data_IF_807679851192
#
_entry.id   IF_807679851192
#
_cell.length_a   1.000
_cell.length_b   1.000
_cell.length_c   1.000
_cell.angle_alpha   90.00
_cell.angle_beta   90.00
_cell.angle_gamma   90.00
#
_symmetry.space_group_name_H-M   'P 1'
#
loop_
_entity.id
_entity.type
_entity.pdbx_description
1 polymer ?
#
# COMPACT_ATOMS: atom_id res chain seq x y z
N UNK A 1 17.92 -20.65 -75.12
CA UNK A 1 16.88 -19.91 -75.36
C UNK A 1 15.20 -20.12 -75.38
N UNK A 2 14.79 -20.28 -74.02
CA UNK A 2 13.61 -20.99 -73.53
C UNK A 2 13.65 -20.46 -72.17
N UNK A 3 12.20 -20.21 -71.79
CA UNK A 3 11.13 -19.57 -70.45
C UNK A 3 10.99 -20.49 -70.03
N UNK A 4 11.35 -20.41 -68.61
CA UNK A 4 10.66 -21.43 -67.53
C UNK A 4 9.80 -20.29 -66.37
N UNK A 5 8.72 -20.77 -65.91
CA UNK A 5 8.22 -19.98 -65.15
C UNK A 5 8.49 -19.40 -63.69
N UNK A 6 8.42 -18.62 -62.96
CA UNK A 6 8.65 -17.96 -61.48
C UNK A 6 6.80 -18.00 -60.97
N UNK A 7 6.10 -18.65 -60.26
CA UNK A 7 4.80 -18.02 -60.16
C UNK A 7 5.06 -17.54 -58.52
N UNK A 8 4.40 -16.27 -58.16
CA UNK A 8 4.10 -15.82 -57.17
C UNK A 8 3.67 -16.51 -55.64
N UNK A 9 4.66 -16.25 -54.67
CA UNK A 9 4.31 -17.16 -53.47
C UNK A 9 3.34 -15.99 -52.76
N UNK A 10 2.64 -16.68 -51.71
CA UNK A 10 1.25 -16.26 -50.70
C UNK A 10 1.91 -15.60 -49.72
N UNK A 11 1.06 -14.74 -49.33
CA UNK A 11 0.53 -13.92 -48.00
C UNK A 11 0.85 -14.69 -46.75
N UNK A 12 1.39 -14.71 -45.86
CA UNK A 12 1.59 -15.22 -44.60
C UNK A 12 1.09 -14.30 -43.07
N UNK A 13 -0.25 -13.96 -42.72
CA UNK A 13 -0.14 -13.96 -41.89
C UNK A 13 1.13 -12.90 -40.47
N UNK A 14 0.81 -11.83 -39.86
CA UNK A 14 1.64 -10.60 -38.85
C UNK A 14 0.64 -11.47 -38.00
N UNK A 15 1.18 -12.50 -37.36
CA UNK A 15 0.29 -13.03 -36.17
C UNK A 15 0.63 -13.59 -34.68
N UNK A 16 2.16 -13.45 -34.87
CA UNK A 16 3.25 -14.57 -33.83
C UNK A 16 4.09 -13.64 -33.10
N UNK A 17 4.31 -12.06 -33.63
CA UNK A 17 5.34 -11.16 -32.77
C UNK A 17 5.44 -10.16 -31.92
N UNK A 18 3.81 -10.04 -31.13
CA UNK A 18 3.17 -9.42 -30.50
C UNK A 18 3.36 -9.80 -28.75
N UNK A 19 3.19 -10.89 -28.75
CA UNK A 19 3.16 -11.32 -27.06
C UNK A 19 3.97 -11.03 -26.62
N UNK A 20 5.65 -11.11 -26.88
CA UNK A 20 6.56 -10.95 -26.10
C UNK A 20 7.16 -9.87 -25.35
N UNK A 21 6.29 -9.02 -25.72
CA UNK A 21 7.44 -7.21 -25.07
C UNK A 21 6.30 -7.02 -24.10
N UNK A 22 5.48 -7.13 -24.13
CA UNK A 22 4.32 -6.49 -22.77
C UNK A 22 4.93 -7.32 -21.76
N UNK A 23 4.89 -8.32 -21.73
CA UNK A 23 4.87 -9.44 -20.42
C UNK A 23 6.03 -8.85 -19.85
N UNK A 24 7.48 -8.06 -20.05
CA UNK A 24 8.74 -7.88 -19.76
C UNK A 24 8.64 -6.86 -19.01
N UNK A 25 7.33 -5.81 -18.93
CA UNK A 25 7.28 -4.47 -18.09
C UNK A 25 6.47 -5.17 -16.48
N UNK A 26 6.11 -5.98 -16.91
CA UNK A 26 5.45 -6.59 -15.01
C UNK A 26 5.38 -8.09 -14.69
N UNK A 27 6.07 -9.22 -14.88
CA UNK A 27 6.20 -10.41 -14.62
C UNK A 27 7.40 -10.44 -14.27
N UNK A 28 8.00 -10.46 -13.06
CA UNK A 28 8.91 -11.73 -12.54
C UNK A 28 8.26 -12.77 -12.18
N UNK A 29 8.78 -13.63 -12.74
CA UNK A 29 8.69 -15.16 -13.14
C UNK A 29 8.62 -15.97 -11.52
N UNK A 30 7.35 -16.29 -10.97
CA UNK A 30 6.90 -17.13 -10.28
C UNK A 30 6.71 -18.21 -10.91
N UNK A 31 7.17 -19.47 -11.10
CA UNK A 31 6.46 -20.83 -11.17
C UNK A 31 6.60 -21.72 -10.55
N UNK A 32 5.65 -22.16 -9.82
CA UNK A 32 5.94 -22.97 -8.55
C UNK A 32 3.96 -23.74 -8.51
N UNK A 33 4.01 -25.10 -8.91
CA UNK A 33 2.79 -25.52 -8.59
C UNK A 33 2.51 -25.98 -7.44
N UNK A 34 0.83 -26.15 -7.18
CA UNK A 34 0.53 -27.14 -6.40
C UNK A 34 -0.89 -27.50 -6.64
N UNK A 35 -1.36 -28.72 -6.91
CA UNK A 35 -2.79 -29.16 -7.16
C UNK A 35 -3.75 -29.16 -5.97
N UNK A 36 -4.79 -28.14 -5.69
CA UNK A 36 -5.79 -28.73 -4.71
C UNK A 36 -6.95 -29.32 -5.17
N UNK A 37 -7.41 -30.37 -5.11
CA UNK A 37 -8.30 -31.23 -5.95
C UNK A 37 -9.50 -30.52 -4.71
N UNK A 38 -10.32 -30.18 -5.13
CA UNK A 38 -11.88 -29.91 -4.91
C UNK A 38 -12.60 -30.52 -5.23
N UNK A 39 -13.15 -31.13 -4.15
CA UNK A 39 -13.43 -32.38 -3.59
C UNK A 39 -15.37 -31.64 -3.59
N UNK A 40 -16.05 -31.87 -4.76
CA UNK A 40 -17.84 -31.42 -5.06
C UNK A 40 -18.24 -32.37 -4.44
N UNK A 41 -18.95 -31.88 -3.33
CA UNK A 41 -20.12 -32.67 -2.88
C UNK A 41 -21.49 -32.13 -3.56
N UNK A 42 -22.53 -32.77 -4.48
CA UNK A 42 -23.91 -32.17 -4.69
C UNK A 42 -24.77 -32.85 -3.87
N UNK A 43 -25.97 -32.01 -3.61
CA UNK A 43 -27.42 -33.16 -2.97
C UNK A 43 -28.48 -31.59 -3.75
N UNK A 44 -29.45 -32.59 -3.82
CA UNK A 44 -30.21 -31.78 -4.99
C UNK A 44 -31.63 -31.32 -4.48
N UNK A 45 -32.64 -30.12 -5.34
CA UNK A 45 -33.19 -29.41 -5.33
C UNK A 45 -34.49 -30.16 -4.59
N UNK A 46 -35.66 -29.99 -3.77
CA UNK A 46 -36.41 -29.71 -4.02
C UNK A 46 -37.75 -28.96 -3.30
N UNK A 47 -38.54 -27.79 -4.36
CA UNK A 47 -40.35 -27.26 -4.50
C UNK A 47 -40.37 -26.44 -3.18
N UNK A 48 -40.57 -25.42 -4.07
CA UNK A 48 -41.81 -24.57 -3.89
C UNK A 48 -43.19 -24.39 -2.44
N UNK A 49 -43.47 -23.64 -1.44
CA UNK A 49 -44.94 -23.23 -1.37
C UNK A 49 -44.52 -21.39 -1.82
N UNK A 50 -45.45 -21.13 -2.43
CA UNK A 50 -46.55 -19.53 -2.06
C UNK A 50 -47.77 -20.04 -2.07
N UNK A 51 -48.80 -19.16 -1.01
CA UNK A 51 -49.22 -17.69 -1.39
C UNK A 51 -49.34 -17.19 -0.06
N UNK A 52 -49.69 -16.17 0.07
CA UNK A 52 -50.58 -14.86 -0.29
C UNK A 52 -50.36 -13.60 -0.13
N UNK A 53 -51.09 -12.69 -0.45
CA UNK A 53 -51.05 -11.28 -0.60
C UNK A 53 -51.91 -10.93 0.62
N UNK A 54 -52.59 -10.23 1.40
CA UNK A 54 -53.76 -9.48 1.76
C UNK A 54 -53.28 -8.37 3.23
N UNK A 55 -53.24 -6.81 2.95
CA UNK A 55 -53.76 -5.71 3.67
C UNK A 55 -54.87 -5.64 3.81
N UNK A 56 -55.25 -5.61 5.37
CA UNK A 56 -55.71 -3.92 5.99
C UNK A 56 -55.40 -3.37 6.63
N UNK A 57 -55.31 -1.97 6.78
CA UNK A 57 -56.19 -1.00 8.52
C UNK A 57 -55.28 -0.93 9.06
N UNK A 58 -54.82 0.68 9.71
CA UNK A 58 -53.96 1.31 10.61
C UNK A 58 -55.17 1.42 12.08
N UNK A 59 -54.67 1.05 13.05
CA UNK A 59 -55.29 2.19 14.66
C UNK A 59 -54.03 1.65 15.48
N UNK A 60 -54.08 2.32 16.81
CA UNK A 60 -53.47 3.68 16.85
C UNK A 60 -52.27 3.81 18.18
N UNK A 61 -51.55 5.18 17.57
CA UNK A 61 -50.65 5.89 18.84
C UNK A 61 -51.23 5.47 20.44
N UNK A 62 -49.66 5.17 21.31
CA UNK A 62 -49.49 5.02 22.86
C UNK A 62 -49.89 3.93 23.20
N UNK A 63 -49.05 3.22 23.80
CA UNK A 63 -48.70 2.44 25.14
C UNK A 63 -47.12 2.25 24.94
N UNK A 64 -46.93 2.39 25.94
CA UNK A 64 -45.30 2.38 27.03
C UNK A 64 -44.63 1.18 27.31
N UNK A 65 -43.96 0.82 26.54
CA UNK A 65 -43.32 -0.47 26.59
C UNK A 65 -42.54 -0.57 27.23
N UNK A 66 -42.98 -1.04 28.68
CA UNK A 66 -41.99 -1.70 29.50
C UNK A 66 -40.74 -3.03 29.40
N UNK A 67 -39.21 -2.88 29.04
CA UNK A 67 -38.58 -3.63 28.88
C UNK A 67 -37.83 -4.56 30.19
N UNK A 68 -38.04 -5.77 29.94
CA UNK A 68 -38.27 -6.72 30.59
C UNK A 68 -36.36 -6.72 31.05
N UNK A 69 -35.91 -6.19 32.65
CA UNK A 69 -34.33 -6.60 32.56
C UNK A 69 -33.97 -8.16 32.89
N UNK A 70 -33.15 -7.96 31.95
CA UNK A 70 -32.80 -9.28 31.33
C UNK A 70 -30.86 -9.02 30.97
N UNK A 71 -30.46 -7.84 30.78
CA UNK A 71 -29.21 -7.53 30.28
C UNK A 71 -27.97 -7.07 31.40
N UNK A 72 -28.16 -7.00 32.70
CA UNK A 72 -27.18 -7.11 33.47
C UNK A 72 -26.75 -8.04 33.90
N UNK A 73 -27.19 -9.25 34.26
CA UNK A 73 -26.52 -10.57 34.29
C UNK A 73 -25.40 -11.04 33.38
N UNK A 74 -25.37 -10.59 31.84
CA UNK A 74 -24.53 -11.32 31.59
C UNK A 74 -22.97 -9.90 31.48
N UNK A 75 -23.42 -8.73 31.56
CA UNK A 75 -22.48 -8.22 31.73
C UNK A 75 -21.64 -7.95 32.78
N UNK A 76 -22.07 -8.54 33.71
CA UNK A 76 -21.26 -8.43 35.07
C UNK A 76 -20.74 -10.04 35.00
N UNK A 77 -21.06 -11.32 34.41
CA UNK A 77 -20.19 -12.35 34.41
C UNK A 77 -19.45 -11.82 33.36
N UNK A 78 -19.08 -11.50 32.47
CA UNK A 78 -18.19 -10.89 31.96
C UNK A 78 -16.93 -10.22 32.25
N UNK A 79 -17.22 -9.12 32.95
CA UNK A 79 -16.40 -8.37 34.25
C UNK A 79 -15.60 -9.21 34.68
N UNK A 80 -16.75 -10.26 35.75
CA UNK A 80 -15.61 -11.19 36.64
C UNK A 80 -14.94 -12.08 36.21
N UNK A 81 -15.10 -12.83 35.06
CA UNK A 81 -13.95 -13.41 34.02
C UNK A 81 -12.83 -12.82 33.82
N UNK A 82 -12.75 -11.54 33.24
CA UNK A 82 -11.60 -10.51 33.57
C UNK A 82 -11.04 -9.95 34.81
N UNK A 83 -11.43 -10.12 35.69
CA UNK A 83 -10.46 -9.61 36.62
C UNK A 83 -10.30 -11.11 37.77
N UNK A 84 -10.86 -11.97 37.43
CA UNK A 84 -9.97 -13.36 37.78
C UNK A 84 -8.83 -13.61 36.70
N UNK A 85 -8.74 -13.37 35.38
CA UNK A 85 -7.56 -13.49 34.49
C UNK A 85 -6.33 -12.98 34.95
N UNK A 86 -6.79 -10.98 35.23
CA UNK A 86 -5.78 -10.68 36.19
C UNK A 86 -5.17 -10.66 36.96
N UNK A 87 -5.69 -11.27 38.19
CA UNK A 87 -5.65 -12.07 39.34
C UNK A 87 -4.23 -13.23 39.34
N UNK A 88 -4.86 -13.94 38.24
CA UNK A 88 -3.90 -15.28 38.05
C UNK A 88 -3.04 -14.92 37.51
N UNK A 89 -2.79 -14.18 36.45
CA UNK A 89 -1.14 -13.86 35.98
C UNK A 89 -0.27 -12.89 36.96
N UNK A 90 -0.87 -12.34 37.87
CA UNK A 90 -0.23 -11.50 38.73
C UNK A 90 0.19 -12.62 39.54
N UNK A 91 -0.62 -13.32 40.09
CA UNK A 91 -0.24 -14.26 41.24
C UNK A 91 0.97 -15.43 40.43
N UNK A 92 1.21 -15.52 39.49
CA UNK A 92 2.01 -16.00 38.89
C UNK A 92 3.45 -15.97 38.71
N UNK A 93 3.38 -14.45 38.86
CA UNK A 93 4.81 -13.80 38.95
C UNK A 93 5.64 -13.50 40.02
N UNK A 94 4.73 -13.57 40.99
CA UNK A 94 5.51 -13.87 42.44
C UNK A 94 6.03 -14.98 42.74
N UNK A 95 5.99 -16.10 42.35
CA UNK A 95 6.62 -17.77 42.65
C UNK A 95 7.47 -18.14 42.36
N UNK A 96 8.49 -17.45 42.17
CA UNK A 96 10.30 -17.88 41.54
C UNK A 96 11.12 -17.24 42.06
N UNK A 97 11.39 -16.82 43.67
CA UNK A 97 12.57 -16.29 44.04
C UNK A 97 13.14 -17.10 45.16
N UNK A 98 14.30 -17.73 45.12
CA UNK A 98 15.42 -18.00 45.95
C UNK A 98 15.09 -18.80 47.25
N UNK A 99 15.68 -20.13 47.03
CA UNK A 99 15.94 -20.81 48.66
C UNK A 99 16.88 -22.07 48.07
N UNK A 100 17.98 -21.75 48.74
CA UNK A 100 19.49 -22.59 48.79
C UNK A 100 19.32 -23.07 50.26
N UNK A 101 19.62 -24.55 50.53
CA UNK A 101 20.75 -24.49 51.62
C UNK A 101 20.76 -26.16 52.02
N UNK A 102 21.48 -26.96 51.98
CA UNK A 102 22.28 -28.25 52.99
C UNK A 102 21.52 -28.88 53.33
N UNK A 103 21.45 -30.27 53.36
CA UNK A 103 22.59 -31.09 53.79
C UNK A 103 22.80 -32.53 53.52
N UNK A 104 23.39 -33.58 53.42
CA UNK A 104 23.27 -34.79 53.34
C UNK A 104 24.29 -35.94 52.30
N UNK A 105 25.63 -36.13 53.07
CA UNK A 105 26.76 -37.22 53.27
C UNK A 105 26.26 -38.31 51.95
N UNK A 106 27.26 -38.64 51.30
CA UNK A 106 27.59 -39.46 50.57
C UNK A 106 29.21 -40.02 49.89
N UNK A 107 29.88 -40.23 50.57
CA UNK A 107 31.19 -41.09 50.11
C UNK A 107 31.77 -41.39 49.15
N UNK A 108 32.80 -41.38 48.11
CA UNK A 108 33.07 -42.15 47.42
C UNK A 108 34.78 -41.42 46.48
N UNK A 109 36.07 -42.21 46.33
CA UNK A 109 37.28 -41.25 46.00
C UNK A 109 37.53 -41.91 44.48
N UNK A 110 38.42 -41.15 43.76
CA UNK A 110 38.06 -41.13 42.35
C UNK A 110 39.19 -40.57 41.73
N UNK A 111 40.36 -40.38 41.27
CA UNK A 111 41.27 -39.21 40.43
C UNK A 111 40.74 -39.38 39.22
N UNK A 112 41.25 -38.59 38.33
CA UNK A 112 40.63 -38.44 36.87
C UNK A 112 40.84 -37.30 35.96
N UNK A 113 41.90 -36.74 35.35
CA UNK A 113 42.74 -35.79 34.41
C UNK A 113 41.73 -36.19 33.16
N UNK A 114 40.82 -35.50 32.51
CA UNK A 114 40.40 -35.57 31.28
C UNK A 114 40.32 -34.35 30.68
N UNK A 115 41.12 -33.64 29.77
CA UNK A 115 40.59 -32.45 28.91
C UNK A 115 39.29 -32.20 28.21
N UNK A 116 38.03 -31.66 28.89
CA UNK A 116 37.26 -31.30 27.93
C UNK A 116 37.25 -30.32 27.05
N UNK A 117 37.52 -30.63 25.87
CA UNK A 117 37.17 -29.39 24.66
C UNK A 117 36.51 -28.51 25.09
N UNK A 118 36.27 -26.91 25.27
CA UNK A 118 35.20 -25.73 24.93
C UNK A 118 34.97 -26.41 23.56
N UNK A 119 33.83 -26.95 23.38
CA UNK A 119 33.43 -26.38 21.83
C UNK A 119 32.81 -24.86 21.72
N UNK A 120 33.36 -24.29 21.39
CA UNK A 120 32.65 -23.29 21.23
C UNK A 120 31.54 -23.31 19.76
N UNK A 121 30.13 -23.32 20.49
CA UNK A 121 29.47 -23.16 19.70
C UNK A 121 29.33 -21.95 18.94
N UNK A 122 30.03 -21.99 17.65
CA UNK A 122 30.00 -21.08 16.53
C UNK A 122 28.90 -21.49 16.07
N UNK A 123 28.23 -19.54 16.52
CA UNK A 123 26.88 -19.47 15.65
C UNK A 123 27.08 -19.40 14.23
N UNK A 124 26.60 -20.37 13.61
CA UNK A 124 26.75 -20.68 12.06
C UNK A 124 26.50 -19.22 11.66
N UNK A 125 26.99 -18.33 10.62
CA UNK A 125 26.52 -17.18 9.85
C UNK A 125 25.29 -17.90 9.03
N UNK A 126 24.38 -17.61 9.33
CA UNK A 126 22.88 -18.11 8.53
C UNK A 126 23.68 -17.36 7.25
N UNK A 127 23.36 -17.84 6.14
CA UNK A 127 23.42 -17.51 4.96
C UNK A 127 22.78 -15.90 4.46
N UNK A 128 22.16 -14.96 3.56
CA UNK A 128 21.80 -13.80 3.15
C UNK A 128 20.35 -14.99 3.29
N UNK A 129 19.00 -13.90 3.60
CA UNK A 129 17.87 -14.95 3.43
C UNK A 129 17.13 -14.49 2.06
N UNK A 130 17.19 -15.20 1.07
CA UNK A 130 16.94 -15.14 -0.38
C UNK A 130 15.28 -15.41 -0.64
N UNK A 131 14.84 -14.37 -1.00
CA UNK A 131 13.18 -14.40 -1.23
C UNK A 131 12.99 -13.73 -2.51
N UNK A 132 12.45 -14.55 -3.07
CA UNK A 132 11.48 -13.96 -5.16
C UNK A 132 12.73 -13.68 -5.10
N UNK A 133 14.04 -13.94 -5.29
CA UNK A 133 15.70 -13.52 -6.13
C UNK A 133 16.01 -12.60 -6.12
N UNK A 134 15.46 -11.69 -4.21
CA UNK A 134 15.82 -10.32 -3.62
C UNK A 134 16.77 -11.04 -2.44
N UNK A 135 17.79 -10.63 -1.82
CA UNK A 135 18.22 -10.63 -0.76
C UNK A 135 17.78 -9.47 0.19
N UNK A 136 17.39 -10.28 1.29
CA UNK A 136 16.94 -9.62 2.55
C UNK A 136 17.83 -8.98 3.83
N UNK A 137 17.58 -8.12 3.99
CA UNK A 137 18.64 -7.40 5.14
C UNK A 137 19.91 -7.46 4.58
N UNK A 138 20.33 -6.46 3.42
CA UNK A 138 21.23 -6.03 2.79
C UNK A 138 21.73 -4.96 2.77
N UNK A 139 21.48 -4.36 3.98
CA UNK A 139 22.18 -2.92 4.49
C UNK A 139 23.38 -3.38 4.93
N UNK A 140 24.67 -2.90 5.32
CA UNK A 140 25.66 -2.86 5.80
C UNK A 140 25.91 -2.24 6.85
N UNK A 141 27.24 -3.02 7.80
CA UNK A 141 27.16 -2.02 9.34
C UNK A 141 27.26 -1.08 8.57
N UNK A 142 28.30 -0.34 8.46
CA UNK A 142 28.60 1.17 8.21
C UNK A 142 27.38 1.91 7.83
N UNK A 143 26.62 1.15 7.00
CA UNK A 143 25.34 2.07 6.40
C UNK A 143 24.40 2.06 7.42
N UNK A 144 23.84 1.14 8.29
CA UNK A 144 23.37 1.29 9.21
C UNK A 144 23.55 1.73 10.34
N UNK A 145 25.22 1.88 10.68
CA UNK A 145 25.67 3.10 11.89
C UNK A 145 24.85 4.65 11.24
N UNK A 146 25.41 4.72 10.30
CA UNK A 146 24.58 6.19 9.09
C UNK A 146 23.11 6.25 9.53
N UNK A 147 22.54 5.16 9.98
CA UNK A 147 21.11 5.29 10.02
C UNK A 147 20.66 5.90 11.53
N UNK A 148 21.27 4.86 12.34
CA UNK A 148 21.57 5.49 13.67
C UNK A 148 21.97 6.51 13.96
N UNK A 149 22.72 7.08 13.26
CA UNK A 149 23.80 8.43 13.25
C UNK A 149 22.27 9.88 13.58
N UNK A 150 21.64 9.39 12.56
CA UNK A 150 20.25 10.67 12.10
C UNK A 150 19.24 10.44 13.03
N UNK A 151 18.97 10.16 14.14
CA UNK A 151 17.92 10.07 14.83
C UNK A 151 18.00 11.66 15.49
N UNK A 152 19.17 12.46 15.85
CA UNK A 152 18.98 13.79 16.04
C UNK A 152 18.24 14.61 14.89
N UNK A 153 18.57 14.38 13.66
CA UNK A 153 17.73 15.14 12.33
C UNK A 153 16.19 14.53 12.49
N UNK A 154 15.73 13.41 12.82
CA UNK A 154 14.83 12.85 12.68
C UNK A 154 14.14 13.78 13.89
N UNK A 155 14.56 13.74 15.58
CA UNK A 155 14.23 14.49 16.25
C UNK A 155 13.42 16.13 16.09
N UNK A 156 14.77 16.45 15.37
CA UNK A 156 15.01 18.52 15.27
C UNK A 156 14.61 18.79 13.83
N UNK A 157 14.60 18.02 12.82
CA UNK A 157 14.20 18.12 11.51
C UNK A 157 13.30 17.81 10.75
N UNK A 158 12.75 16.75 11.17
CA UNK A 158 11.85 15.70 10.51
C UNK A 158 10.57 15.52 11.05
N UNK A 159 10.63 15.41 12.21
CA UNK A 159 9.21 15.30 13.19
C UNK A 159 8.42 16.57 13.08
N UNK A 160 8.96 17.39 13.43
CA UNK A 160 8.24 18.80 13.49
C UNK A 160 7.61 19.26 11.89
N UNK A 161 7.48 18.36 10.94
CA UNK A 161 6.83 18.50 9.80
C UNK A 161 5.82 17.91 9.75
N UNK A 162 5.11 16.92 10.81
CA UNK A 162 3.80 16.33 11.19
C UNK A 162 3.63 17.14 11.96
N UNK A 163 1.84 17.38 12.18
CA UNK A 163 0.95 18.29 12.14
C UNK A 163 0.37 17.93 13.96
N UNK A 164 0.86 18.48 14.55
CA UNK A 164 -0.36 18.63 15.80
C UNK A 164 -1.75 18.17 15.76
N UNK A 165 -2.41 17.41 16.34
CA UNK A 165 -3.49 16.23 16.17
C UNK A 165 -4.57 17.88 16.60
N UNK A 166 -4.37 18.46 17.28
CA UNK A 166 -5.40 19.83 17.51
C UNK A 166 -5.30 20.71 16.46
N UNK A 167 -4.40 21.05 15.26
CA UNK A 167 -4.48 21.92 14.53
C UNK A 167 -4.30 21.13 13.02
N UNK A 168 -4.63 19.95 13.03
CA UNK A 168 -4.51 19.14 11.63
C UNK A 168 -6.15 18.63 11.54
N UNK A 169 -6.65 19.12 10.38
CA UNK A 169 -7.50 18.51 9.77
C UNK A 169 -8.41 17.29 10.31
N UNK A 170 -9.72 17.07 10.65
CA UNK A 170 -9.82 15.76 10.22
C UNK A 170 -10.97 15.61 9.71
N UNK A 171 -11.80 13.71 9.09
CA UNK A 171 -12.84 13.77 8.06
C UNK A 171 -13.95 14.10 8.00
N UNK A 172 -14.50 14.69 9.43
CA UNK A 172 -15.39 15.16 9.65
C UNK A 172 -15.74 16.46 9.33
N UNK A 173 -14.43 17.37 9.53
CA UNK A 173 -14.28 18.66 8.97
C UNK A 173 -14.80 19.23 7.35
N UNK A 174 -15.12 17.77 6.59
CA UNK A 174 -15.42 17.63 5.40
C UNK A 174 -16.72 17.16 4.93
N UNK A 175 -17.39 16.44 6.03
CA UNK A 175 -18.60 15.08 5.68
C UNK A 175 -19.86 15.90 6.62
N UNK A 176 -21.00 15.21 6.13
CA UNK A 176 -22.17 15.77 6.83
C UNK A 176 -21.84 15.74 8.22
N UNK A 177 -22.36 16.35 8.86
CA UNK A 177 -22.61 16.07 10.94
C UNK A 177 -23.76 15.38 10.97
N UNK A 178 -23.46 13.97 11.34
CA UNK A 178 -24.25 13.50 11.69
C UNK A 178 -25.20 13.27 13.33
N UNK A 179 -24.72 14.37 13.69
CA UNK A 179 -25.25 14.77 14.97
C UNK A 179 -26.05 15.87 14.49
N UNK A 180 -25.87 16.92 13.64
CA UNK A 180 -27.25 17.47 13.34
C UNK A 180 -28.45 17.41 13.01
N UNK A 181 -29.40 18.20 13.17
CA UNK A 181 -31.12 18.20 12.91
C UNK A 181 -30.66 18.06 11.17
N UNK A 182 -30.03 18.34 10.87
CA UNK A 182 -29.42 18.89 9.48
C UNK A 182 -29.17 17.89 8.37
N UNK A 183 -28.38 16.50 9.09
CA UNK A 183 -27.74 15.64 8.23
C UNK A 183 -28.45 15.58 7.18
N UNK A 184 -29.63 14.94 7.20
CA UNK A 184 -30.04 14.18 5.99
C UNK A 184 -30.33 14.91 4.50
N UNK A 185 -30.35 16.25 4.89
CA UNK A 185 -30.62 17.28 3.87
C UNK A 185 -29.48 17.69 3.65
N UNK A 186 -27.73 17.19 4.65
CA UNK A 186 -26.94 17.54 4.07
C UNK A 186 -25.85 16.94 3.27
N UNK A 187 -26.58 15.09 3.65
CA UNK A 187 -26.24 13.94 2.75
C UNK A 187 -26.89 14.06 1.29
N UNK A 188 -28.21 14.08 1.51
CA UNK A 188 -28.68 15.03 0.17
C UNK A 188 -27.92 15.74 -1.04
N UNK A 189 -27.93 17.02 -0.33
CA UNK A 189 -26.81 17.74 -1.23
C UNK A 189 -25.42 17.09 -1.47
N UNK A 190 -24.77 16.51 -0.62
CA UNK A 190 -23.69 15.30 -1.17
C UNK A 190 -24.16 14.92 -2.62
N UNK A 191 -24.89 13.83 -2.52
CA UNK A 191 -25.05 13.05 -3.73
C UNK A 191 -25.89 14.09 -4.55
N UNK A 192 -26.44 15.02 -4.52
CA UNK A 192 -26.64 15.90 -5.44
C UNK A 192 -25.76 16.32 -6.32
N UNK A 193 -24.66 16.73 -5.81
CA UNK A 193 -22.78 17.36 -6.10
C UNK A 193 -22.34 16.58 -6.97
N UNK A 194 -22.28 14.86 -5.95
CA UNK A 194 -21.80 13.82 -6.94
C UNK A 194 -22.19 13.19 -7.92
N UNK A 195 -23.96 13.73 -8.37
CA UNK A 195 -24.24 13.61 -9.74
C UNK A 195 -23.38 13.82 -11.03
N UNK A 196 -22.53 14.76 -10.97
CA UNK A 196 -22.05 15.28 -12.43
C UNK A 196 -20.15 14.88 -12.34
N UNK A 197 -19.97 13.70 -11.35
CA UNK A 197 -18.87 12.88 -11.29
C UNK A 197 -19.33 11.78 -12.51
N UNK A 198 -18.38 11.78 -13.21
CA UNK A 198 -17.92 11.14 -14.18
C UNK A 198 -17.75 9.51 -13.93
N UNK A 199 -18.23 8.27 -14.63
CA UNK A 199 -17.72 6.98 -13.85
C UNK A 199 -16.21 6.87 -14.14
N UNK A 200 -15.53 7.40 -14.81
CA UNK A 200 -14.13 7.37 -14.92
C UNK A 200 -13.35 7.76 -13.60
N UNK A 201 -13.91 8.94 -13.26
CA UNK A 201 -13.45 9.34 -12.13
C UNK A 201 -14.12 8.72 -11.47
N UNK A 202 -14.61 7.87 -10.96
CA UNK A 202 -15.13 7.42 -9.89
C UNK A 202 -14.12 6.13 -9.54
N UNK A 203 -14.17 5.65 -10.71
CA UNK A 203 -13.51 4.14 -11.06
C UNK A 203 -11.97 4.77 -10.15
N UNK A 204 -11.23 6.07 -10.67
CA UNK A 204 -10.01 6.47 -9.92
C UNK A 204 -9.67 6.98 -8.60
N UNK A 205 -10.95 7.30 -8.06
CA UNK A 205 -11.18 8.01 -6.83
C UNK A 205 -11.52 7.01 -5.74
N UNK A 206 -11.56 5.62 -6.50
CA UNK A 206 -12.40 4.55 -5.87
C UNK A 206 -10.89 3.64 -5.43
N UNK A 207 -9.72 3.31 -6.88
CA UNK A 207 -8.85 3.31 -6.91
C UNK A 207 -7.38 3.75 -6.01
N UNK A 208 -8.02 4.89 -5.72
CA UNK A 208 -7.29 5.89 -5.13
C UNK A 208 -7.06 5.51 -3.30
N UNK A 209 -8.76 5.53 -3.17
CA UNK A 209 -9.30 5.43 -1.67
C UNK A 209 -9.10 3.89 -1.38
N UNK A 210 -8.63 2.93 -2.37
CA UNK A 210 -8.51 1.61 -1.90
C UNK A 210 -7.13 1.28 -1.01
N UNK A 211 -5.58 2.32 -2.23
CA UNK A 211 -4.30 2.18 -1.98
C UNK A 211 -4.59 3.02 -0.51
N UNK A 212 -5.44 3.91 0.03
CA UNK A 212 -5.41 4.46 1.53
C UNK A 212 -5.89 3.37 2.78
N UNK A 213 -6.55 2.85 2.24
CA UNK A 213 -7.69 1.52 2.98
C UNK A 213 -6.28 0.47 3.22
N UNK A 214 -5.47 0.45 2.43
CA UNK A 214 -4.08 -0.65 2.85
C UNK A 214 -2.75 -0.32 3.47
N UNK A 215 -3.17 0.40 4.14
CA UNK A 215 -2.17 1.38 5.28
C UNK A 215 -1.72 0.53 5.88
N UNK A 216 -2.47 -0.61 7.00
CA UNK A 216 -1.37 -1.23 7.59
C UNK A 216 -0.49 -2.36 6.99
N UNK A 217 -0.76 -2.45 5.27
CA UNK A 217 0.46 -2.86 5.26
C UNK A 217 1.57 -1.87 5.03
N UNK A 218 1.20 -0.67 4.45
CA UNK A 218 2.35 0.34 4.64
C UNK A 218 3.13 0.24 6.01
N UNK A 219 2.22 0.65 6.98
CA UNK A 219 2.93 0.79 8.03
C UNK A 219 3.83 -0.26 8.43
N UNK A 220 3.39 -1.85 8.43
CA UNK A 220 4.11 -3.29 8.20
C UNK A 220 6.07 -3.04 7.57
N UNK A 221 5.50 -2.40 6.12
CA UNK A 221 6.81 -2.16 4.92
C UNK A 221 7.73 -1.26 5.94
N UNK A 222 7.17 -0.08 6.81
CA UNK A 222 8.16 0.91 7.70
C UNK A 222 9.09 0.37 9.10
N UNK A 223 7.91 -0.96 9.33
CA UNK A 223 8.35 -1.81 10.62
C UNK A 223 9.70 -2.80 9.85
N UNK A 224 9.23 -3.40 8.49
CA UNK A 224 10.50 -4.10 8.01
C UNK A 224 11.85 -3.59 8.11
N UNK A 225 12.06 -2.47 7.81
CA UNK A 225 13.10 -1.22 7.56
C UNK A 225 14.08 -1.50 8.82
N UNK A 226 15.80 -2.16 8.70
CA UNK A 226 16.06 -2.31 9.35
C UNK A 226 17.07 -1.03 9.97
N UNK A 227 16.84 -1.07 11.59
CA UNK A 227 17.46 0.60 12.17
C UNK A 227 16.48 1.55 12.59
N UNK A 228 15.37 1.49 11.90
CA UNK A 228 14.35 1.92 11.90
C UNK A 228 12.44 1.65 12.41
N UNK A 229 13.22 0.32 12.15
CA UNK A 229 11.25 -0.45 12.78
C UNK A 229 10.99 -0.22 14.43
N UNK A 230 10.07 -0.05 14.47
CA UNK A 230 9.15 -0.26 16.15
C UNK A 230 9.58 -1.56 16.45
N UNK A 231 10.52 -1.71 17.85
CA UNK A 231 10.45 -2.75 17.78
C UNK A 231 8.93 -3.64 18.97
N UNK A 232 8.63 -2.57 19.44
CA UNK A 232 7.42 -2.82 20.35
C UNK A 232 6.01 -2.13 20.45
N UNK A 233 6.07 -1.58 18.94
CA UNK A 233 4.71 -1.07 18.63
C UNK A 233 4.39 0.56 19.55
N UNK A 234 5.37 0.85 20.49
CA UNK A 234 5.24 1.65 21.14
C UNK A 234 6.86 2.92 21.25
N UNK A 235 7.77 2.29 20.49
CA UNK A 235 9.15 2.52 21.20
C UNK A 235 9.54 4.11 20.83
N UNK A 236 10.18 4.66 22.59
CA UNK A 236 9.93 5.98 21.90
C UNK A 236 11.29 6.94 21.07
N UNK A 237 12.11 5.54 20.03
CA UNK A 237 13.00 6.30 19.08
C UNK A 237 12.50 7.27 18.29
N UNK A 238 13.09 8.17 17.69
CA UNK A 238 12.36 8.97 16.74
C UNK A 238 11.83 8.30 15.38
N UNK A 239 12.23 7.12 14.91
CA UNK A 239 11.87 6.59 13.84
C UNK A 239 10.59 6.29 13.97
N UNK A 240 10.39 5.45 15.19
CA UNK A 240 9.04 4.36 15.93
C UNK A 240 8.14 5.57 16.10
N UNK A 241 8.18 6.72 16.90
CA UNK A 241 7.44 8.03 16.29
C UNK A 241 6.71 8.78 15.54
N UNK A 242 7.80 8.81 14.26
CA UNK A 242 7.64 9.05 12.99
C UNK A 242 6.81 8.12 12.23
N UNK A 243 7.10 6.55 12.09
CA UNK A 243 6.06 5.91 11.43
C UNK A 243 4.54 5.51 12.35
N UNK A 244 4.95 5.86 13.44
CA UNK A 244 3.24 5.89 14.35
C UNK A 244 2.61 6.81 14.04
N UNK A 245 2.91 8.24 13.46
CA UNK A 245 2.33 9.81 13.29
C UNK A 245 1.92 9.80 11.98
N UNK A 246 3.08 9.15 11.20
CA UNK A 246 2.87 9.35 10.13
C UNK A 246 1.59 8.68 9.73
N UNK A 247 2.18 7.22 10.10
CA UNK A 247 0.22 6.41 9.79
C UNK A 247 -0.67 6.91 10.59
N UNK A 248 -1.18 7.25 12.11
CA UNK A 248 -2.17 8.35 12.30
C UNK A 248 -2.57 9.30 11.52
N UNK A 249 -1.66 10.09 10.43
CA UNK A 249 -2.28 11.20 9.82
C UNK A 249 -2.48 10.58 8.67
N UNK A 250 -1.87 9.03 7.96
CA UNK A 250 -2.43 8.67 6.38
C UNK A 250 -3.93 8.41 6.74
N UNK A 251 -4.71 7.39 7.98
CA UNK A 251 -5.54 7.03 8.13
C UNK A 251 -6.98 7.74 8.17
N UNK A 252 -6.65 8.74 8.40
CA UNK A 252 -7.69 10.10 7.79
C UNK A 252 -8.22 10.05 6.53
N UNK A 253 -7.02 10.09 5.51
CA UNK A 253 -7.41 9.55 3.96
C UNK A 253 -8.38 8.73 3.86
N UNK A 254 -7.99 7.42 4.21
CA UNK A 254 -8.73 6.45 3.47
C UNK A 254 -10.55 6.86 4.46
N UNK A 255 -9.93 6.96 5.54
CA UNK A 255 -11.69 7.23 6.98
C UNK A 255 -12.34 8.01 5.83
N UNK A 256 -11.91 9.34 4.95
CA UNK A 256 -12.65 10.56 4.53
C UNK A 256 -12.82 9.88 3.17
N UNK A 257 -12.13 9.30 2.81
CA UNK A 257 -12.21 9.02 1.08
C UNK A 257 -13.51 7.77 0.84
N UNK A 258 -13.52 7.08 2.04
CA UNK A 258 -14.54 6.04 2.05
C UNK A 258 -16.26 7.02 2.96
N UNK A 259 -15.79 7.20 3.75
CA UNK A 259 -17.30 8.05 3.84
C UNK A 259 -18.22 8.67 3.12
N UNK A 260 -17.16 9.72 2.15
CA UNK A 260 -17.54 10.16 1.26
C UNK A 260 -18.09 9.89 0.18
N UNK A 261 -17.33 8.50 -0.32
CA UNK A 261 -17.91 7.57 -1.35
C UNK A 261 -19.09 6.79 -0.90
N UNK A 262 -19.27 6.04 0.14
CA UNK A 262 -20.02 5.60 0.82
C UNK A 262 -21.38 6.08 0.90
N UNK A 263 -21.67 7.69 0.88
CA UNK A 263 -22.52 8.73 1.09
C UNK A 263 -23.15 8.97 -0.01
N UNK A 264 -21.92 9.01 -1.54
CA UNK A 264 -22.82 9.61 -2.35
C UNK A 264 -23.22 8.55 -3.21
N UNK A 265 -23.65 6.97 -2.57
CA UNK A 265 -24.26 6.11 -3.39
C UNK A 265 -23.94 5.95 -5.07
N UNK A 266 -23.08 6.47 -5.75
CA UNK A 266 -22.45 6.17 -6.97
C UNK A 266 -21.83 4.88 -7.21
N UNK A 267 -20.85 4.40 -6.28
CA UNK A 267 -20.08 2.83 -6.29
C UNK A 267 -20.73 2.08 -4.99
N UNK A 268 -20.14 1.01 -5.70
CA UNK A 268 -20.68 -0.31 -4.79
C UNK A 268 -19.76 -0.83 -3.72
N UNK A 269 -20.05 -0.62 -2.71
CA UNK A 269 -19.21 -0.34 -1.31
C UNK A 269 -18.60 -2.26 -1.37
N UNK A 270 -19.35 -2.77 -1.05
CA UNK A 270 -19.78 -4.51 -1.18
C UNK A 270 -18.12 -4.65 -1.89
N UNK A 271 -18.25 -4.55 -2.93
CA UNK A 271 -17.05 -4.56 -3.78
C UNK A 271 -15.82 -4.18 -4.06
N UNK A 272 -15.80 -2.88 -3.47
CA UNK A 272 -14.80 -2.18 -2.85
C UNK A 272 -14.07 -2.70 -1.34
N UNK A 273 -14.83 -3.29 -0.12
CA UNK A 273 -14.94 -3.77 0.90
C UNK A 273 -13.84 -5.09 0.34
N UNK A 274 -14.43 -5.56 -0.98
CA UNK A 274 -13.91 -7.06 -0.96
C UNK A 274 -12.41 -6.83 -1.34
N UNK A 275 -12.50 -5.92 -2.30
CA UNK A 275 -11.03 -5.44 -2.88
C UNK A 275 -10.22 -4.96 -1.64
N UNK A 276 -10.45 -3.57 -0.90
CA UNK A 276 -9.49 -3.64 0.40
C UNK A 276 -9.24 -4.59 1.19
N UNK A 277 -9.86 -5.80 1.52
CA UNK A 277 -9.75 -7.18 2.30
C UNK A 277 -8.95 -8.13 1.29
N UNK A 278 -9.15 -8.05 0.13
CA UNK A 278 -8.59 -8.92 -0.85
C UNK A 278 -6.75 -8.21 -0.57
N UNK A 279 -6.94 -7.14 -1.13
CA UNK A 279 -5.11 -6.61 -0.98
C UNK A 279 -4.33 -6.06 -0.15
N UNK A 280 -4.98 -5.83 1.72
CA UNK A 280 -4.63 -5.83 2.85
C UNK A 280 -4.14 -7.41 2.91
N UNK A 281 -5.09 -8.73 2.59
CA UNK A 281 -4.38 -9.83 2.77
C UNK A 281 -3.57 -10.36 1.57
N UNK A 282 -2.64 -9.85 0.69
CA UNK A 282 -1.58 -9.81 -0.12
C UNK A 282 -0.92 -9.13 0.03
N UNK A 283 -0.92 -8.08 0.73
CA UNK A 283 0.08 -7.70 0.91
C UNK A 283 1.13 -6.57 -0.17
N UNK A 284 1.77 -6.10 0.03
CA UNK A 284 2.73 -5.56 -0.93
C UNK A 284 4.12 -6.08 -0.93
N UNK A 285 4.73 -6.17 -2.14
CA UNK A 285 6.28 -6.11 -2.54
C UNK A 285 7.47 -5.03 -2.91
N UNK A 286 7.40 -4.04 -2.30
CA UNK A 286 8.16 -2.88 -2.93
C UNK A 286 9.70 -2.81 -3.26
N UNK A 287 10.09 -4.23 -2.59
CA UNK A 287 11.33 -4.94 -3.14
C UNK A 287 12.63 -3.85 -2.78
N UNK A 288 12.41 -3.65 -1.17
CA UNK A 288 13.27 -2.59 -0.40
C UNK A 288 13.93 -3.25 0.61
N UNK A 289 14.35 -4.64 0.18
CA UNK A 289 15.07 -5.70 0.85
C UNK A 289 15.18 -5.41 2.12
N UNK A 290 14.21 -4.61 2.93
CA UNK A 290 14.58 -4.47 4.49
C UNK A 290 15.53 -3.24 4.74
N UNK A 291 15.75 -2.88 3.20
CA UNK A 291 17.09 -1.77 3.65
C UNK A 291 16.51 -0.01 3.19
N UNK A 292 16.82 0.76 4.82
CA UNK A 292 16.47 2.02 4.64
C UNK A 292 16.15 2.98 3.52
N UNK A 293 17.83 3.07 3.16
CA UNK A 293 17.97 3.58 1.69
C UNK A 293 16.99 3.38 0.45
N UNK A 294 17.20 1.99 0.36
CA UNK A 294 16.12 1.61 -0.71
C UNK A 294 14.18 2.03 0.32
N UNK A 295 14.28 1.79 1.29
CA UNK A 295 12.40 2.20 1.67
C UNK A 295 12.36 3.80 1.36
N UNK A 296 13.27 4.81 2.00
CA UNK A 296 13.17 6.48 2.12
C UNK A 296 13.25 6.88 0.35
N UNK A 297 13.83 5.98 -0.21
CA UNK A 297 13.71 6.24 -1.92
C UNK A 297 12.59 6.16 -2.05
N UNK A 298 11.49 4.82 -1.67
CA UNK A 298 10.59 4.47 -2.34
C UNK A 298 9.36 5.35 -2.24
N UNK A 299 9.57 5.71 -0.41
CA UNK A 299 8.46 6.44 -0.38
C UNK A 299 8.87 7.67 -0.36
N UNK A 300 9.95 8.59 -0.46
CA UNK A 300 9.73 9.89 -1.44
C UNK A 300 9.18 9.74 -2.83
N UNK A 301 9.50 8.73 -3.81
CA UNK A 301 8.71 8.67 -4.91
C UNK A 301 7.55 8.50 -4.66
N UNK A 302 6.89 7.50 -4.05
CA UNK A 302 5.52 7.78 -3.65
C UNK A 302 4.99 8.64 -3.37
N UNK A 303 5.23 8.94 -2.07
CA UNK A 303 4.23 10.45 -1.37
C UNK A 303 4.35 11.58 -2.72
N UNK A 304 5.59 11.72 -3.70
CA UNK A 304 4.91 12.71 -4.83
C UNK A 304 4.09 12.42 -5.70
N UNK A 305 4.16 10.76 -6.18
CA UNK A 305 2.85 10.17 -7.09
C UNK A 305 1.77 10.40 -6.48
N UNK A 306 1.16 9.87 -4.96
CA UNK A 306 0.19 10.24 -4.36
C UNK A 306 -0.22 11.96 -4.14
N UNK A 307 0.85 12.57 -3.90
CA UNK A 307 0.24 14.10 -4.05
C UNK A 307 -0.36 14.57 -5.17
N UNK A 308 0.50 14.28 -6.20
CA UNK A 308 0.06 14.03 -7.84
C UNK A 308 -1.43 13.53 -8.34
N UNK A 309 -1.32 12.84 -7.73
CA UNK A 309 -3.04 11.67 -7.96
C UNK A 309 -4.13 13.03 -7.53
N UNK A 310 -3.77 12.72 -6.03
CA UNK A 310 -5.23 14.16 -5.17
C UNK A 310 -5.03 14.85 -6.05
N UNK A 311 -3.88 15.48 -5.99
CA UNK A 311 -3.66 17.10 -6.84
C UNK A 311 -4.61 17.42 -8.03
N UNK A 312 -4.31 16.19 -8.75
CA UNK A 312 -5.05 16.28 -10.36
C UNK A 312 -7.03 15.38 -9.39
N UNK A 313 -6.94 14.74 -9.19
CA UNK A 313 -8.40 14.32 -8.77
C UNK A 313 -9.06 15.77 -8.01
N UNK A 314 -8.35 16.65 -7.01
CA UNK A 314 -9.35 17.94 -6.25
C UNK A 314 -9.46 18.58 -7.59
N UNK A 315 -8.78 18.74 -8.58
CA UNK A 315 -8.92 19.69 -9.80
C UNK A 315 -9.77 19.32 -10.92
N UNK A 316 -9.84 18.05 -11.12
CA UNK A 316 -11.07 17.18 -11.53
C UNK A 316 -12.37 17.63 -11.20
N UNK A 317 -12.76 17.35 -10.03
CA UNK A 317 -13.67 17.55 -8.84
C UNK A 317 -14.31 18.70 -8.93
N UNK A 318 -13.22 19.75 -8.89
CA UNK A 318 -13.90 21.15 -8.97
C UNK A 318 -14.01 21.31 -10.37
N UNK A 319 -13.40 20.54 -11.94
CA UNK A 319 -14.24 21.11 -13.05
C UNK A 319 -15.26 20.66 -12.84
N UNK A 320 -15.84 19.05 -12.56
CA UNK A 320 -16.84 18.41 -12.71
C UNK A 320 -18.49 19.63 -12.15
N UNK A 321 -17.76 19.77 -10.74
CA UNK A 321 -18.73 20.66 -9.96
C UNK A 321 -18.78 20.35 -8.70
N UNK A 322 -18.11 19.30 -8.13
CA UNK A 322 -18.23 18.92 -6.76
C UNK A 322 -16.82 19.50 -5.96
N UNK A 323 -17.05 20.95 -5.59
CA UNK A 323 -16.35 21.66 -5.02
C UNK A 323 -16.02 21.31 -3.74
N UNK A 324 -16.43 20.66 -3.03
CA UNK A 324 -16.43 19.79 -1.62
C UNK A 324 -15.40 18.91 -1.14
N UNK A 325 -15.35 18.00 -2.62
CA UNK A 325 -15.01 16.81 -3.29
C UNK A 325 -13.52 17.07 -3.64
N UNK A 326 -13.60 18.49 -4.25
CA UNK A 326 -12.57 19.14 -4.32
C UNK A 326 -11.44 19.73 -3.53
N UNK A 327 -12.06 20.03 -1.83
CA UNK A 327 -11.26 20.48 -1.08
C UNK A 327 -10.71 19.36 -0.02
N UNK A 328 -11.40 17.67 -0.16
CA UNK A 328 -11.06 16.92 0.47
C UNK A 328 -9.64 16.21 -0.59
N UNK A 329 -9.73 16.17 -1.65
CA UNK A 329 -8.09 15.63 -2.40
C UNK A 329 -7.63 16.47 -2.37
N UNK A 330 -7.53 17.95 -2.24
CA UNK A 330 -6.39 19.32 -1.73
C UNK A 330 -6.03 19.09 -0.37
N UNK A 331 -6.83 18.61 0.39
CA UNK A 331 -6.73 18.65 1.92
C UNK A 331 -5.81 16.92 2.32
N UNK A 332 -6.26 16.44 1.51
CA UNK A 332 -5.47 15.11 1.46
C UNK A 332 -4.07 15.24 0.71
N UNK A 333 -3.66 16.27 -0.43
CA UNK A 333 -2.60 16.19 -1.41
C UNK A 333 -1.67 17.28 -0.46
N UNK A 334 -2.23 17.48 0.53
CA UNK A 334 -1.66 18.67 1.20
C UNK A 334 -0.81 18.10 2.41
N UNK A 335 -1.14 16.81 2.90
CA UNK A 335 -0.45 16.56 3.75
C UNK A 335 0.75 15.28 2.66
N UNK A 336 0.54 14.82 1.51
CA UNK A 336 1.15 13.93 0.42
C UNK A 336 2.55 15.26 0.98
N UNK A 337 2.07 16.42 0.17
CA UNK A 337 3.46 16.96 0.26
C UNK A 337 4.44 17.27 1.36
N UNK A 338 3.38 17.37 2.71
CA UNK A 338 4.73 16.99 4.10
C UNK A 338 5.57 16.01 4.19
N UNK A 339 5.08 14.85 3.77
CA UNK A 339 5.73 13.69 3.87
C UNK A 339 6.88 13.30 3.05
N UNK A 340 5.86 13.60 1.14
CA UNK A 340 7.37 14.18 0.49
C UNK A 340 8.56 14.46 0.73
N UNK A 341 7.98 15.88 1.53
CA UNK A 341 9.60 17.09 2.04
C UNK A 341 10.25 16.31 3.19
N UNK A 342 9.50 15.30 4.51
CA UNK A 342 9.83 14.87 5.31
C UNK A 342 11.04 13.77 4.60
N UNK A 343 10.29 12.53 4.13
CA UNK A 343 10.91 11.28 3.24
C UNK A 343 12.29 11.89 2.16
N UNK A 344 12.32 12.71 1.23
CA UNK A 344 13.14 14.02 0.71
C UNK A 344 14.25 14.73 1.80
N UNK A 345 14.11 14.74 3.15
CA UNK A 345 14.81 15.35 3.50
C UNK A 345 16.02 14.32 4.42
N UNK A 346 14.94 13.47 4.83
CA UNK A 346 15.66 12.02 4.88
C UNK A 346 16.82 11.62 4.13
N UNK A 347 16.47 10.99 3.11
CA UNK A 347 17.45 11.11 1.86
C UNK A 347 18.64 12.34 1.69
N UNK A 348 17.68 13.56 1.67
CA UNK A 348 19.43 14.59 1.70
C UNK A 348 20.19 14.15 2.67
N UNK A 349 20.20 13.54 3.64
CA UNK A 349 20.73 13.46 5.14
C UNK A 349 21.93 11.96 4.40
N UNK A 350 21.11 11.12 3.88
CA UNK A 350 21.57 10.21 3.27
C UNK A 350 22.82 10.43 2.35
N UNK A 351 22.69 11.32 1.40
CA UNK A 351 23.24 11.87 0.21
C UNK A 351 24.39 12.73 0.85
N UNK A 352 24.10 13.15 2.39
CA UNK A 352 25.40 13.78 2.77
C UNK A 352 26.79 12.90 3.84
N UNK A 353 26.17 11.90 4.00
CA UNK A 353 26.58 11.01 4.95
C UNK A 353 27.48 9.69 4.54
N UNK A 354 26.59 9.43 3.33
CA UNK A 354 27.03 8.09 2.29
C UNK A 354 26.41 8.25 0.98
N UNK A 355 27.18 9.53 0.20
CA UNK A 355 26.75 9.76 -1.06
C UNK A 355 26.98 8.53 -2.26
N UNK A 356 27.69 7.65 -1.49
CA UNK A 356 28.16 6.23 -2.81
C UNK A 356 26.73 5.32 -1.96
N UNK A 357 26.46 4.88 -1.04
CA UNK A 357 25.10 4.28 -0.93
C UNK A 357 23.96 5.07 -1.46
N UNK A 358 23.96 6.36 -0.95
CA UNK A 358 22.80 7.34 -1.43
C UNK A 358 22.34 6.98 -3.05
N UNK A 359 23.30 7.23 -4.15
CA UNK A 359 23.49 7.19 -5.39
C UNK A 359 23.14 5.54 -6.09
N UNK A 360 24.00 4.67 -5.32
CA UNK A 360 23.55 3.20 -5.03
C UNK A 360 22.56 2.50 -4.84
N UNK A 361 21.67 3.19 -3.87
CA UNK A 361 20.46 2.77 -3.82
C UNK A 361 19.80 3.52 -4.40
N UNK A 362 19.54 4.83 -4.79
CA UNK A 362 18.10 5.60 -6.07
C UNK A 362 18.52 4.94 -7.41
N UNK A 363 19.88 4.16 -7.90
CA UNK A 363 20.12 3.20 -9.28
C UNK A 363 19.51 2.66 -9.55
N UNK A 364 19.40 1.78 -7.85
CA UNK A 364 18.68 -0.10 -7.88
C UNK A 364 17.33 0.40 -7.71
N UNK A 365 16.78 1.38 -7.16
CA UNK A 365 15.35 1.62 -6.75
C UNK A 365 14.60 1.84 -8.28
N UNK A 366 15.17 2.93 -9.03
CA UNK A 366 14.61 2.82 -10.60
C UNK A 366 15.28 1.59 -11.65
N UNK A 367 16.04 0.70 -11.58
CA UNK A 367 16.06 -0.49 -12.09
C UNK A 367 14.87 -1.31 -11.83
N UNK A 368 15.02 -1.55 -10.78
CA UNK A 368 13.49 -2.39 -10.04
C UNK A 368 12.44 -1.81 -10.34
N UNK A 369 12.12 -0.52 -11.04
CA UNK A 369 10.90 0.18 -10.81
C UNK A 369 10.33 0.11 -9.72
N UNK A 370 9.34 1.88 -9.53
CA UNK A 370 8.88 2.11 -8.55
C UNK A 370 7.49 0.99 -8.58
N UNK A 371 7.48 0.12 -7.76
CA UNK A 371 6.47 -0.56 -7.70
C UNK A 371 4.75 -0.38 -7.22
N UNK A 372 4.01 0.27 -7.64
CA UNK A 372 2.60 1.28 -7.10
C UNK A 372 2.64 0.31 -6.00
N UNK A 373 1.76 0.63 -4.29
CA UNK A 373 1.42 0.12 -3.65
C UNK A 373 0.42 -1.07 -3.59
N UNK A 374 -0.49 -0.73 -4.27
CA UNK A 374 -1.71 -1.20 -4.81
C UNK A 374 -1.69 -2.19 -5.36
N UNK A 375 -0.71 -2.74 -6.19
CA UNK A 375 -0.79 -3.14 -7.40
C UNK A 375 -1.29 -4.59 -7.49
N UNK A 376 -1.37 -5.08 -6.20
CA UNK A 376 -1.99 -6.49 -6.27
C UNK A 376 -3.77 -6.84 -6.16
N UNK A 377 -4.00 -5.40 -6.23
CA UNK A 377 -5.48 -5.09 -6.23
C UNK A 377 -6.49 -6.14 -7.17
N UNK A 378 -7.61 -6.80 -6.33
CA UNK A 378 -8.16 -7.96 -7.07
C UNK A 378 -10.09 -7.97 -6.30
N UNK A 379 -10.61 -7.78 -7.18
CA UNK A 379 -12.03 -7.91 -6.73
C UNK A 379 -12.87 -9.00 -6.65
N UNK A 380 -12.31 -9.97 -7.04
CA UNK A 380 -12.63 -11.11 -7.11
C UNK A 380 -13.96 -11.86 -8.32
N UNK A 381 -13.60 -10.40 -9.60
CA UNK A 381 -14.53 -10.93 -10.49
C UNK A 381 -13.47 -10.39 -11.91
N UNK A 382 -12.14 -9.61 -11.81
CA UNK A 382 -11.18 -9.44 -13.14
C UNK A 382 -10.34 -10.83 -12.50
N UNK A 383 -10.95 -11.75 -13.61
CA UNK A 383 -9.89 -13.15 -13.59
C UNK A 383 -9.80 -13.53 -15.02
N UNK A 384 -9.26 -14.71 -15.52
CA UNK A 384 -9.03 -15.19 -16.78
C UNK A 384 -8.51 -14.12 -18.00
N UNK A 385 -7.20 -13.68 -17.80
CA UNK A 385 -6.47 -12.95 -17.99
C UNK A 385 -6.81 -11.52 -18.07
N UNK A 386 -7.59 -10.68 -17.14
CA UNK A 386 -7.69 -9.26 -17.07
C UNK A 386 -7.33 -9.13 -15.53
N UNK A 387 -6.39 -8.28 -15.61
CA UNK A 387 -6.16 -7.70 -14.32
C UNK A 387 -6.51 -6.17 -13.47
N UNK A 388 -7.38 -6.19 -12.52
CA UNK A 388 -7.64 -5.19 -11.84
C UNK A 388 -6.73 -3.82 -11.87
N UNK A 389 -5.38 -4.12 -11.33
CA UNK A 389 -4.70 -2.78 -11.38
C UNK A 389 -4.65 -2.62 -12.69
N UNK A 390 -4.17 -2.87 -13.66
CA UNK A 390 -3.88 -2.35 -14.95
C UNK A 390 -4.82 -1.80 -15.57
N UNK A 391 -6.28 -2.58 -15.20
CA UNK A 391 -7.50 -2.04 -15.57
C UNK A 391 -7.76 -0.37 -15.40
N UNK A 392 -7.51 -0.42 -13.83
CA UNK A 392 -7.52 1.39 -13.07
C UNK A 392 -6.64 1.77 -13.52
N UNK A 393 -5.00 1.38 -13.55
CA UNK A 393 -4.06 2.28 -14.67
C UNK A 393 -4.66 3.04 -15.83
N UNK A 394 -4.97 2.35 -16.43
CA UNK A 394 -5.75 2.74 -17.79
C UNK A 394 -6.24 3.89 -17.91
N UNK A 395 -7.63 3.83 -16.79
CA UNK A 395 -8.61 5.14 -16.54
C UNK A 395 -7.40 6.17 -16.05
N UNK A 396 -6.92 5.70 -14.90
CA UNK A 396 -6.00 7.04 -14.15
C UNK A 396 -5.11 7.68 -15.42
N UNK A 397 -4.24 6.79 -16.43
CA UNK A 397 -3.45 7.39 -17.49
C UNK A 397 -4.55 8.02 -18.29
N UNK A 398 -5.94 7.22 -19.15
CA UNK A 398 -6.56 8.19 -19.56
C UNK A 398 -7.29 9.16 -19.10
N UNK A 399 -7.51 9.69 -17.82
CA UNK A 399 -7.96 10.80 -16.90
C UNK A 399 -7.00 11.64 -16.91
N UNK A 400 -5.79 11.36 -17.08
CA UNK A 400 -4.71 12.36 -16.45
C UNK A 400 -4.54 12.43 -15.23
N UNK A 401 -5.20 11.53 -14.55
CA UNK A 401 -4.96 11.78 -13.16
C UNK A 401 -3.45 11.25 -12.46
N UNK A 402 -3.20 10.11 -13.33
CA UNK A 402 -1.60 9.93 -13.11
C UNK A 402 -1.32 9.50 -14.36
N UNK A 403 -0.11 9.28 -14.59
CA UNK A 403 0.47 9.02 -16.73
C UNK A 403 2.18 8.28 -15.82
N UNK A 404 3.06 7.59 -16.95
CA UNK A 404 3.68 7.75 -17.45
C UNK A 404 4.81 8.83 -17.44
N UNK A 405 4.47 9.78 -17.79
CA UNK A 405 4.93 11.09 -17.40
C UNK A 405 5.11 11.61 -16.27
N UNK A 406 3.95 11.41 -15.54
CA UNK A 406 4.17 11.42 -14.00
C UNK A 406 5.48 11.17 -13.57
N UNK A 407 5.41 9.47 -13.34
CA UNK A 407 6.54 8.81 -12.94
C UNK A 407 7.88 9.58 -13.60
N UNK A 408 7.98 10.18 -14.99
CA UNK A 408 9.05 10.75 -15.74
C UNK A 408 9.20 11.75 -14.83
N UNK A 409 8.47 12.89 -14.63
CA UNK A 409 8.83 14.17 -13.51
C UNK A 409 8.83 13.87 -12.61
N UNK A 410 8.68 12.96 -11.80
CA UNK A 410 8.91 12.40 -10.60
C UNK A 410 10.49 12.24 -10.35
N UNK A 411 10.64 11.22 -11.36
CA UNK A 411 12.52 10.67 -11.60
C UNK A 411 13.45 11.94 -11.94
N UNK A 412 13.27 12.59 -12.85
CA UNK A 412 13.83 14.29 -13.22
C UNK A 412 13.78 15.26 -11.94
N UNK A 413 12.31 15.11 -10.98
CA UNK A 413 12.92 15.71 -10.17
C UNK A 413 13.74 15.53 -9.00
N UNK A 414 13.90 14.32 -8.69
CA UNK A 414 14.64 13.59 -7.57
C UNK A 414 16.14 13.68 -8.11
N UNK A 415 16.20 13.22 -9.28
CA UNK A 415 17.84 13.80 -9.95
C UNK A 415 17.93 14.51 -10.14
N UNK A 416 17.18 15.84 -9.96
CA UNK A 416 17.24 17.41 -9.99
C UNK A 416 17.89 17.60 -8.60
N UNK A 417 16.77 17.05 -7.56
CA UNK A 417 17.11 17.78 -6.10
C UNK A 417 18.23 17.41 -5.46
N UNK A 418 18.55 15.99 -5.57
CA UNK A 418 19.52 14.84 -5.02
C UNK A 418 21.06 15.64 -5.74
N UNK A 419 21.13 16.26 -6.76
CA UNK A 419 22.26 16.73 -7.56
C UNK A 419 23.03 15.40 -8.18
N UNK A 420 21.79 14.58 -8.79
CA UNK A 420 23.18 13.50 -9.03
C UNK A 420 23.61 13.90 -10.18
N UNK A 421 23.21 14.33 -11.44
CA UNK A 421 23.73 14.51 -12.39
C UNK A 421 25.63 15.32 -12.16
N UNK A 422 25.45 16.09 -11.08
CA UNK A 422 26.78 16.68 -11.00
C UNK A 422 27.08 16.17 -9.93
N UNK A 423 27.25 15.51 -8.78
CA UNK A 423 28.00 15.11 -8.03
C UNK A 423 29.05 14.41 -7.94
N UNK A 424 29.97 14.97 -7.58
CA UNK A 424 31.40 14.82 -7.42
C UNK A 424 31.79 13.96 -6.44
N UNK A 425 33.05 13.15 -6.36
CA UNK A 425 33.35 12.86 -5.55
C UNK A 425 33.04 11.07 -5.09
N UNK A 426 32.08 10.73 -6.50
CA UNK A 426 31.80 9.42 -5.59
C UNK A 426 32.65 7.89 -6.30
N UNK A 427 32.63 7.01 -5.70
CA UNK A 427 33.69 5.59 -6.12
C UNK A 427 33.18 5.74 -7.73
N UNK A 428 33.86 4.41 -8.08
CA UNK A 428 33.75 4.14 -9.76
C UNK A 428 32.69 3.48 -9.49
N UNK A 429 31.76 2.48 -8.68
CA UNK A 429 30.52 2.05 -8.72
C UNK A 429 29.38 3.03 -8.47
N UNK A 430 29.57 4.01 -7.39
CA UNK A 430 28.78 4.73 -7.32
C UNK A 430 28.38 5.86 -8.87
N UNK A 431 29.59 6.17 -9.28
CA UNK A 431 29.39 6.81 -10.89
C UNK A 431 29.23 6.41 -11.71
N UNK A 432 29.37 4.77 -11.98
CA UNK A 432 28.47 3.86 -12.93
C UNK A 432 26.76 4.03 -12.45
N UNK A 433 26.71 3.67 -11.86
CA UNK A 433 25.44 3.93 -10.93
C UNK A 433 24.57 5.26 -10.87
N UNK A 434 25.49 6.37 -10.63
CA UNK A 434 24.96 7.69 -11.55
C UNK A 434 24.50 7.81 -13.31
N UNK A 435 25.48 6.96 -13.87
CA UNK A 435 25.46 7.24 -14.94
C UNK A 435 24.33 6.20 -15.47
N UNK A 436 23.93 4.82 -15.05
CA UNK A 436 23.09 4.28 -15.15
C UNK A 436 21.86 4.80 -14.82
N UNK A 437 21.68 6.11 -13.83
CA UNK A 437 20.19 6.52 -13.28
C UNK A 437 19.73 7.50 -14.14
N UNK A 438 20.70 8.32 -14.81
CA UNK A 438 20.42 9.29 -15.51
C UNK A 438 20.43 8.73 -17.43
N UNK A 439 20.51 7.56 -17.46
CA UNK A 439 20.44 6.59 -18.63
C UNK A 439 19.17 6.34 -18.77
N UNK A 440 18.39 5.91 -17.67
CA UNK A 440 17.38 5.09 -17.36
C UNK A 440 16.36 6.41 -17.16
N UNK A 441 16.18 7.61 -17.19
CA UNK A 441 15.39 8.73 -17.10
C UNK A 441 14.83 9.06 -18.96
N UNK A 442 16.50 8.81 -18.99
CA UNK A 442 16.61 9.20 -20.61
C UNK A 442 15.55 7.83 -21.55
N UNK A 443 15.71 6.54 -21.35
CA UNK A 443 14.97 5.72 -21.69
C UNK A 443 13.78 5.71 -21.61
N UNK A 444 13.28 5.88 -20.35
CA UNK A 444 11.63 6.12 -20.00
C UNK A 444 10.69 7.48 -20.32
N UNK A 445 11.79 8.35 -20.67
CA UNK A 445 11.23 9.54 -21.66
C UNK A 445 10.62 9.00 -22.67
N UNK A 446 12.00 8.51 -23.52
CA UNK A 446 11.58 8.00 -24.81
C UNK A 446 10.40 7.09 -25.05
N UNK A 447 10.47 6.23 -24.02
CA UNK A 447 8.37 4.84 -23.85
C UNK A 447 7.72 5.93 -23.91
N UNK A 448 7.69 6.86 -22.68
CA UNK A 448 6.46 7.53 -22.49
C UNK A 448 5.96 8.15 -23.92
N UNK A 449 7.08 8.81 -24.66
CA UNK A 449 6.93 9.69 -25.43
C UNK A 449 6.06 8.76 -26.51
N UNK A 450 6.74 7.60 -26.83
CA UNK A 450 6.42 6.20 -27.78
C UNK A 450 4.86 6.13 -27.34
N UNK A 451 4.78 5.76 -26.33
CA UNK A 451 2.97 5.40 -25.61
C UNK A 451 2.28 6.58 -26.00
N UNK A 452 2.60 7.97 -25.73
CA UNK A 452 1.67 9.27 -26.08
C UNK A 452 1.66 9.00 -27.23
N UNK A 453 2.22 8.60 -28.52
CA UNK A 453 1.93 8.26 -29.77
C UNK A 453 1.22 7.62 -30.35
N UNK A 454 1.28 6.41 -29.60
CA UNK A 454 0.59 5.19 -29.95
C UNK A 454 -1.03 5.54 -29.50
N UNK A 455 -1.01 6.02 -28.41
CA UNK A 455 -2.47 6.04 -27.97
C UNK A 455 -3.62 6.56 -29.18
N UNK A 456 -3.49 7.58 -29.71
CA UNK A 456 -4.34 7.83 -30.24
C UNK A 456 -5.64 6.24 -31.73
N UNK A 457 -3.46 5.76 -31.15
CA UNK A 457 -4.49 4.41 -32.88
C UNK A 457 -4.72 3.53 -31.98
N UNK A 458 -4.89 3.35 -31.25
CA UNK A 458 -5.67 1.99 -30.16
C UNK A 458 -6.95 2.72 -30.39
N UNK A 459 -7.82 1.02 -30.54
CA UNK A 459 -9.31 1.43 -29.79
C UNK A 459 -9.51 1.33 -28.84
N UNK A 460 -10.99 1.88 -28.29
CA UNK A 460 -11.61 2.05 -27.44
C UNK A 460 -11.36 0.71 -26.90
N UNK A 461 -11.64 0.10 -25.67
CA UNK A 461 -12.15 -1.09 -25.12
C UNK A 461 -13.16 -0.99 -24.17
N UNK A 462 -14.50 -1.68 -23.91
CA UNK A 462 -15.07 -1.48 -22.81
C UNK A 462 -14.72 -2.10 -21.86
N UNK A 463 -14.65 -1.45 -20.83
CA UNK A 463 -14.00 -2.07 -19.29
C UNK A 463 -15.03 -2.11 -18.19
N UNK A 464 -15.87 -2.89 -17.84
CA UNK A 464 -16.60 -3.23 -16.73
C UNK A 464 -15.73 -3.46 -15.21
N UNK A 465 -16.02 -2.75 -14.34
CA UNK A 465 -15.60 -2.59 -12.93
C UNK A 465 -16.92 -2.69 -11.88
N UNK A 466 -16.29 -3.81 -11.15
CA UNK A 466 -17.37 -4.40 -9.97
C UNK A 466 -18.05 -2.93 -9.28
N UNK A 467 -16.82 -2.01 -9.15
CA UNK A 467 -16.93 -0.75 -8.25
C UNK A 467 -18.46 0.21 -8.40
N UNK A 468 -18.14 0.14 -9.51
CA UNK A 468 -19.22 1.21 -10.38
C UNK A 468 -20.52 0.23 -10.98
N UNK A 469 -20.88 -1.02 -10.16
CA UNK A 469 -21.95 -2.13 -10.25
C UNK A 469 -22.11 -2.74 -12.14
N UNK A 470 -20.63 -2.67 -12.19
CA UNK A 470 -20.52 -3.59 -13.65
C UNK A 470 -20.65 -2.02 -14.73
N UNK A 471 -21.02 -1.22 -14.40
CA UNK A 471 -21.13 -0.41 -15.65
C UNK A 471 -19.96 -0.39 -16.63
N UNK A 472 -20.33 -0.35 -17.64
CA UNK A 472 -19.11 -0.22 -18.53
C UNK A 472 -18.61 0.96 -19.20
N UNK A 473 -17.12 1.09 -18.85
CA UNK A 473 -16.61 2.55 -18.91
C UNK A 473 -15.81 2.20 -20.51
N UNK A 474 -15.70 3.19 -21.44
CA UNK A 474 -14.95 3.10 -22.42
C UNK A 474 -13.80 3.57 -22.48
N UNK A 475 -12.70 2.96 -22.33
CA UNK A 475 -10.92 3.83 -22.20
C UNK A 475 -10.56 2.89 -23.48
N UNK A 476 -9.69 4.49 -24.25
CA UNK A 476 -8.24 4.03 -25.06
C UNK A 476 -7.62 3.63 -24.14
N UNK A 477 -6.60 2.56 -24.06
CA UNK A 477 -5.37 1.90 -23.48
C UNK A 477 -4.20 2.73 -24.08
N UNK A 478 -3.46 3.29 -23.22
CA UNK A 478 -2.21 4.10 -24.06
C UNK A 478 -0.95 2.92 -24.50
#
# INVERSE_FOLDING_TARGET
MRINQAGTPPSKSISLVWNLLFSRWWTGHCRGDTEYRAFSMQLPLRRQIRPTLSHPAALPCSQTVHLPRKSSRVAAQAAAVTEQAARDVAATQHSNGHQSTANGTGNGNGNGYGGGHQTSAKHGREGPIILNGQILHNISSERLDVIHSMDDVLENNILPILKDTNKIWQPQDFLPDSSSDTFLDEVAELRKRAECLPDSYLVVLVGDMITEEALPTYMAMLNTLDGVRDETGAAPTPWGRWTRQWTSEENRHGDLMNKYCYLTGRVNMRAIEVTIQNLITSGMDPKTENNPYLGFIYTSFQERATKISHGNTASHATQYGDKVLGKICAAIAGDEARHEKAYIKIVDELFKRDPNGAVIAFNDMMKKQIVMPAHLMNDGQHGQGRNLFKDFSAVAQATRTYTGQDYVNIMKFLIKHWDIETRTGLSSEAQEAQEQVCNLLTRFQKLTDRQARMAGKRKEEDINFSWIFNRPLSVRPM
#
